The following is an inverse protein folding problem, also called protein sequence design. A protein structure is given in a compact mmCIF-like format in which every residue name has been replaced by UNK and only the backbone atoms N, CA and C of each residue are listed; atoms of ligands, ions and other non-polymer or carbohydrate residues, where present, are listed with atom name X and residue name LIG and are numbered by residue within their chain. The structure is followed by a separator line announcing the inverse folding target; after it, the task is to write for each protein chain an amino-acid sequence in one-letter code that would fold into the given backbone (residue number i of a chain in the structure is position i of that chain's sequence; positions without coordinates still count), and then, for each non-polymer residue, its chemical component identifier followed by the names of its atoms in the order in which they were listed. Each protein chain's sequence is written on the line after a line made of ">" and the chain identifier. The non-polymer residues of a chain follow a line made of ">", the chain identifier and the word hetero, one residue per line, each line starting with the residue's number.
data_IF_653005196745
#
_entry.id   IF_653005196745
#
_cell.length_a   1.000
_cell.length_b   1.000
_cell.length_c   1.000
_cell.angle_alpha   90.00
_cell.angle_beta   90.00
_cell.angle_gamma   90.00
#
_symmetry.space_group_name_H-M   'P 1'
#
loop_
_entity.id
_entity.type
_entity.pdbx_description
1 polymer ?
#
# COMPACT_ATOMS: atom_id res chain seq x y z
N UNK A 1 14.28 10.18 -10.68
CA UNK A 1 13.35 9.23 -9.46
C UNK A 1 14.47 7.99 -9.09
N UNK A 2 14.29 8.13 -7.56
CA UNK A 2 15.35 6.53 -7.40
C UNK A 2 15.19 5.39 -7.85
N UNK A 3 13.75 4.76 -8.35
CA UNK A 3 13.31 4.10 -8.44
C UNK A 3 13.63 3.65 -10.07
N UNK A 4 13.55 4.40 -10.49
CA UNK A 4 13.44 4.27 -12.25
C UNK A 4 15.14 4.08 -12.34
N UNK A 5 16.29 4.80 -11.52
CA UNK A 5 17.37 4.26 -11.43
C UNK A 5 17.90 2.92 -11.28
N UNK A 6 17.06 2.37 -9.97
CA UNK A 6 17.23 0.91 -9.90
C UNK A 6 16.78 0.16 -10.78
N UNK A 7 15.65 0.30 -11.40
CA UNK A 7 14.99 -0.71 -12.54
C UNK A 7 15.85 -0.69 -13.27
N UNK A 8 16.55 0.37 -13.99
CA UNK A 8 17.68 0.39 -14.86
C UNK A 8 18.56 -0.21 -14.65
N UNK A 9 19.43 0.00 -13.83
CA UNK A 9 20.31 -0.55 -13.09
C UNK A 9 20.17 -2.32 -12.96
N UNK A 10 18.86 -2.70 -12.95
CA UNK A 10 18.88 -4.44 -12.81
C UNK A 10 18.60 -4.61 -13.93
N UNK A 11 17.95 -4.03 -15.05
CA UNK A 11 17.68 -4.34 -16.25
C UNK A 11 19.26 -4.57 -17.09
N UNK A 12 20.40 -3.83 -16.63
CA UNK A 12 21.27 -3.79 -17.17
C UNK A 12 22.55 -4.80 -16.61
N UNK A 13 22.06 -5.13 -15.43
CA UNK A 13 22.89 -6.97 -14.60
C UNK A 13 21.57 -7.22 -13.47
N UNK A 14 21.03 -8.24 -14.21
CA UNK A 14 19.96 -9.02 -13.96
C UNK A 14 20.58 -9.72 -12.33
N UNK A 15 22.00 -9.60 -12.34
CA UNK A 15 22.55 -10.76 -11.08
C UNK A 15 22.16 -9.78 -9.80
N UNK A 16 22.03 -8.59 -9.96
CA UNK A 16 22.25 -7.35 -8.94
C UNK A 16 20.60 -7.74 -8.44
N UNK A 17 20.54 -6.32 -7.38
CA UNK A 17 19.38 -6.71 -6.55
C UNK A 17 18.09 -6.15 -7.29
N UNK A 18 16.95 -7.08 -7.20
CA UNK A 18 15.80 -6.60 -7.30
C UNK A 18 14.79 -5.47 -6.82
N UNK A 19 14.69 -4.52 -7.32
CA UNK A 19 13.92 -3.68 -6.65
C UNK A 19 12.64 -4.23 -6.24
N UNK A 20 12.37 -3.29 -5.09
CA UNK A 20 11.13 -3.72 -4.14
C UNK A 20 10.31 -2.74 -3.96
N UNK A 21 9.22 -2.55 -3.90
CA UNK A 21 8.24 -1.64 -3.69
C UNK A 21 7.22 -1.91 -2.33
N UNK A 22 6.97 -1.43 -1.48
CA UNK A 22 6.14 -1.59 -0.53
C UNK A 22 4.76 -0.62 -0.76
N UNK A 23 3.75 -1.52 -1.04
CA UNK A 23 2.59 -0.75 -0.44
C UNK A 23 1.99 -0.52 0.85
N UNK A 24 1.90 0.54 1.50
CA UNK A 24 1.21 0.50 2.99
C UNK A 24 0.45 1.21 2.82
N UNK A 25 -1.04 0.80 3.44
CA UNK A 25 -2.27 1.67 3.60
C UNK A 25 -3.20 0.91 3.80
N UNK A 26 -4.61 1.18 3.68
CA UNK A 26 -6.00 0.12 4.28
C UNK A 26 -6.40 -0.58 3.21
N UNK A 27 -7.66 -0.24 3.60
CA UNK A 27 -8.27 -1.54 2.63
C UNK A 27 -8.71 -1.36 1.20
N UNK A 28 -8.13 -0.11 1.01
CA UNK A 28 -8.16 0.27 -0.94
C UNK A 28 -6.37 -0.81 -1.20
N UNK A 29 -5.62 -0.28 -0.19
CA UNK A 29 -4.38 -1.03 -0.48
C UNK A 29 -4.75 -2.33 -0.43
N UNK A 30 -5.37 -3.04 0.74
CA UNK A 30 -5.83 -4.50 0.62
C UNK A 30 -6.28 -4.98 -0.78
N UNK A 31 -6.99 -4.33 -1.26
CA UNK A 31 -7.44 -4.57 -2.65
C UNK A 31 -9.41 -5.01 -2.35
N UNK A 32 -9.86 -3.74 -1.36
CA UNK A 32 -11.25 -3.93 -1.22
C UNK A 32 -12.11 -3.87 -2.29
N UNK A 33 -12.61 -5.02 -2.85
CA UNK A 33 -13.49 -4.68 -3.99
C UNK A 33 -14.80 -3.90 -3.67
N UNK A 34 -16.10 -4.61 -3.49
CA UNK A 34 -17.33 -4.80 -2.51
C UNK A 34 -17.52 -4.66 -0.92
N UNK A 35 -18.40 -3.96 -0.54
CA UNK A 35 -18.81 -4.13 0.41
C UNK A 35 -19.98 -4.53 0.30
N UNK A 36 -20.43 -5.18 1.25
CA UNK A 36 -22.20 -5.60 1.20
C UNK A 36 -22.14 -6.37 2.55
N UNK A 37 -24.01 -5.81 2.18
CA UNK A 37 -24.87 -6.00 3.88
C UNK A 37 -25.16 -7.58 3.98
N UNK A 38 -25.05 -8.15 4.78
CA UNK A 38 -25.11 -9.94 5.30
C UNK A 38 -26.47 -9.73 5.43
N UNK A 39 -27.35 -11.24 5.79
CA UNK A 39 -28.87 -10.79 6.20
C UNK A 39 -28.89 -10.55 7.58
N UNK A 40 -27.84 -10.76 8.50
CA UNK A 40 -28.44 -10.36 9.60
C UNK A 40 -28.06 -8.87 9.83
N UNK A 41 -27.83 -7.90 8.71
CA UNK A 41 -27.63 -6.34 8.77
C UNK A 41 -26.09 -6.34 9.55
N UNK A 42 -24.91 -6.99 9.22
CA UNK A 42 -23.78 -6.78 9.46
C UNK A 42 -23.40 -6.22 8.03
N UNK A 43 -22.00 -5.68 8.00
CA UNK A 43 -21.00 -5.50 6.97
C UNK A 43 -19.74 -6.37 6.70
N UNK A 44 -20.21 -7.19 5.32
CA UNK A 44 -18.71 -7.63 5.49
C UNK A 44 -17.96 -7.08 4.07
N UNK A 45 -16.86 -7.37 3.58
CA UNK A 45 -15.87 -6.82 3.03
C UNK A 45 -15.55 -7.77 1.98
N UNK A 46 -15.57 -7.63 0.58
CA UNK A 46 -14.95 -8.70 -0.26
C UNK A 46 -13.46 -7.96 -0.93
N UNK A 47 -12.66 -9.36 -0.87
CA UNK A 47 -11.02 -8.38 -1.15
C UNK A 47 -10.81 -9.13 -2.56
N UNK A 48 -10.60 -8.58 -3.53
CA UNK A 48 -9.97 -8.70 -4.55
C UNK A 48 -9.00 -7.95 -4.94
N UNK A 49 -7.41 -8.76 -4.18
CA UNK A 49 -6.20 -8.66 -4.98
C UNK A 49 -5.76 -7.83 -6.44
N UNK A 50 -6.58 -8.91 -7.52
CA UNK A 50 -6.14 -8.83 -8.97
C UNK A 50 -6.67 -7.25 -9.27
N UNK A 51 -7.83 -6.44 -8.81
CA UNK A 51 -7.97 -5.20 -8.86
C UNK A 51 -7.35 -3.99 -7.91
N UNK A 52 -6.64 -4.57 -7.46
CA UNK A 52 -5.75 -3.65 -6.51
C UNK A 52 -4.65 -2.85 -7.51
N UNK A 53 -4.65 -1.24 -6.86
CA UNK A 53 -3.71 -0.64 -7.28
C UNK A 53 -2.27 -0.89 -7.90
N UNK A 54 -1.39 -1.79 -6.93
CA UNK A 54 -0.71 -2.45 -6.93
C UNK A 54 -0.35 -3.42 -7.47
N UNK A 55 -1.29 -3.86 -8.26
CA UNK A 55 -1.11 -4.99 -9.95
C UNK A 55 -1.19 -3.86 -10.70
N UNK A 56 -1.96 -3.25 -11.00
CA UNK A 56 -1.46 -1.93 -12.13
C UNK A 56 -0.24 -1.32 -12.18
N UNK A 57 0.25 -0.93 -11.08
CA UNK A 57 1.26 -0.53 -10.87
C UNK A 57 2.36 -1.74 -11.65
N UNK A 58 2.27 -2.91 -11.20
CA UNK A 58 3.08 -3.98 -12.04
C UNK A 58 2.58 -4.08 -12.54
N UNK A 59 1.81 -4.32 -13.45
CA UNK A 59 1.21 -4.44 -14.77
C UNK A 59 1.99 -2.94 -15.93
N UNK A 60 1.67 -1.39 -15.32
CA UNK A 60 2.61 -0.65 -16.17
C UNK A 60 4.08 -1.43 -15.98
N UNK A 61 4.77 -1.54 -15.06
CA UNK A 61 6.36 -1.54 -14.62
C UNK A 61 6.50 -2.88 -15.73
N UNK A 62 5.75 -3.39 -16.18
CA UNK A 62 6.50 -4.66 -16.95
C UNK A 62 6.13 -4.46 -18.35
N UNK A 63 5.56 -3.46 -18.77
CA UNK A 63 5.24 -2.75 -20.24
C UNK A 63 6.42 -1.82 -20.68
N UNK A 64 6.58 -1.30 -19.52
CA UNK A 64 7.85 -0.42 -19.45
C UNK A 64 9.42 -1.07 -19.02
N UNK A 65 9.72 -1.98 -18.37
CA UNK A 65 10.76 -2.41 -18.04
C UNK A 65 10.48 -4.24 -18.43
N UNK A 66 10.56 -4.71 -19.58
CA UNK A 66 9.69 -5.56 -19.45
C UNK A 66 11.04 -7.23 -19.29
N UNK A 67 12.15 -6.53 -19.00
CA UNK A 67 13.45 -7.22 -18.90
C UNK A 67 13.44 -7.12 -17.23
N UNK A 68 13.00 -6.13 -16.68
CA UNK A 68 13.38 -6.13 -15.24
C UNK A 68 12.46 -6.80 -14.06
N UNK A 69 12.76 -7.76 -13.20
CA UNK A 69 11.66 -8.12 -12.60
C UNK A 69 11.56 -7.36 -11.40
N UNK A 70 10.73 -7.37 -10.72
CA UNK A 70 10.09 -5.85 -9.32
C UNK A 70 9.15 -6.76 -8.50
N UNK A 71 10.20 -6.76 -7.46
CA UNK A 71 9.39 -7.10 -5.96
C UNK A 71 8.22 -6.06 -5.20
N UNK A 72 7.15 -6.29 -5.39
CA UNK A 72 5.57 -6.09 -5.08
C UNK A 72 5.27 -6.64 -3.03
N UNK A 73 5.45 -6.26 -2.39
CA UNK A 73 4.82 -6.15 -1.16
C UNK A 73 3.16 -5.27 -1.00
N UNK A 74 2.12 -6.27 -0.53
CA UNK A 74 1.41 -5.44 -0.33
C UNK A 74 0.80 -5.37 1.75
N UNK A 75 0.76 -4.16 1.95
CA UNK A 75 1.01 -4.24 3.65
C UNK A 75 -0.32 -3.20 3.41
N UNK A 76 -1.47 -4.11 3.10
CA UNK A 76 -2.96 -3.05 3.21
C UNK A 76 -3.18 -3.95 4.51
N UNK A 77 -4.28 -3.26 5.34
CA UNK A 77 -4.79 -3.30 6.63
C UNK A 77 -6.42 -3.31 6.52
N UNK A 78 -7.09 -3.60 6.21
CA UNK A 78 -8.44 -2.96 6.32
C UNK A 78 -9.33 -2.47 7.58
N UNK A 79 -9.46 -1.16 7.40
CA UNK A 79 -9.82 -0.83 8.88
C UNK A 79 -8.72 0.30 9.56
N UNK A 80 -7.41 0.39 9.06
CA UNK A 80 -6.91 0.89 9.25
C UNK A 80 -6.61 2.23 9.57
N UNK A 81 -5.52 3.16 10.06
CA UNK A 81 -5.49 4.52 10.03
C UNK A 81 -4.48 5.09 10.19
N UNK A 82 -3.59 6.23 9.74
CA UNK A 82 -2.71 6.87 10.34
C UNK A 82 -1.84 6.64 11.74
N UNK A 83 -2.60 6.31 12.71
CA UNK A 83 -2.10 6.20 14.40
C UNK A 83 -1.99 4.88 14.32
N UNK A 84 -2.57 3.58 13.63
CA UNK A 84 -2.49 2.53 14.01
C UNK A 84 -1.00 1.83 13.23
N UNK A 85 -0.68 2.74 11.73
CA UNK A 85 -0.23 2.78 10.78
C UNK A 85 1.73 2.86 11.39
N UNK A 86 1.39 4.18 12.22
CA UNK A 86 3.01 4.65 12.84
C UNK A 86 3.47 3.47 13.69
N UNK A 87 2.41 2.51 14.42
CA UNK A 87 2.71 1.45 15.21
C UNK A 87 3.25 0.39 14.56
N UNK A 88 3.09 -0.11 13.41
CA UNK A 88 3.62 -1.15 12.44
C UNK A 88 4.39 -0.86 11.73
N UNK A 89 4.91 0.60 11.60
CA UNK A 89 5.70 1.18 10.05
C UNK A 89 7.30 0.07 10.26
N UNK A 90 8.00 0.36 11.09
CA UNK A 90 9.05 -0.68 11.39
C UNK A 90 8.89 -2.12 10.77
N UNK A 91 8.35 -2.91 11.40
CA UNK A 91 7.62 -4.05 10.78
C UNK A 91 7.12 -4.34 9.62
N UNK A 92 6.57 -3.44 9.14
CA UNK A 92 5.68 -3.91 8.04
C UNK A 92 6.15 -2.90 6.48
N UNK A 93 7.44 -2.09 6.76
CA UNK A 93 7.74 -1.08 5.81
C UNK A 93 9.43 -1.18 6.26
N UNK A 94 9.91 -0.49 6.86
CA UNK A 94 10.96 0.07 6.78
C UNK A 94 12.27 -1.25 7.15
N UNK A 95 11.46 -2.60 7.67
CA UNK A 95 12.49 -3.77 8.07
C UNK A 95 12.81 -4.01 6.38
N UNK A 96 11.96 -4.28 5.28
CA UNK A 96 12.13 -4.47 4.23
C UNK A 96 13.14 -3.87 3.33
N UNK A 97 13.62 -2.69 3.95
CA UNK A 97 14.58 -1.96 3.13
C UNK A 97 13.66 -1.55 1.77
N UNK A 98 12.89 -1.03 1.32
CA UNK A 98 11.78 -0.44 -0.11
C UNK A 98 12.90 0.30 -0.52
N UNK A 99 12.95 -0.06 -2.10
CA UNK A 99 13.47 1.09 -2.53
C UNK A 99 12.20 1.97 -3.07
N UNK A 100 11.23 1.87 -3.31
CA UNK A 100 10.33 2.62 -3.06
C UNK A 100 8.70 2.42 -1.73
N UNK A 101 8.21 3.33 -1.08
CA UNK A 101 6.99 2.89 -0.69
C UNK A 101 5.90 3.70 -1.06
N UNK A 102 4.76 3.17 -0.70
CA UNK A 102 3.48 4.15 -1.58
C UNK A 102 2.80 4.14 -0.60
N UNK A 103 2.38 5.07 0.00
CA UNK A 103 1.51 5.52 1.26
C UNK A 103 0.19 6.15 0.75
N UNK A 104 -1.41 5.59 1.26
CA UNK A 104 -2.14 5.34 1.22
C UNK A 104 -3.21 5.33 2.39
N UNK A 105 -3.42 5.92 2.95
CA UNK A 105 -4.03 5.89 4.29
C UNK A 105 -5.10 7.63 4.11
N UNK A 106 -6.17 7.78 5.02
CA UNK A 106 -6.97 9.09 4.80
C UNK A 106 -8.02 8.79 5.55
N UNK A 107 -8.78 7.75 4.63
CA UNK A 107 -10.24 7.30 4.50
C UNK A 107 -10.94 6.66 6.01
N UNK A 108 -10.23 6.01 6.60
CA UNK A 108 -10.66 5.82 8.03
C UNK A 108 -10.08 6.80 9.30
N UNK A 109 -9.06 7.42 9.16
CA UNK A 109 -8.85 8.85 9.46
C UNK A 109 -10.22 9.78 9.56
N UNK A 110 -10.53 10.16 8.60
CA UNK A 110 -11.78 10.49 8.01
C UNK A 110 -13.07 10.19 8.78
N UNK A 111 -13.26 8.91 8.90
CA UNK A 111 -14.37 8.71 9.24
C UNK A 111 -14.26 8.41 10.84
N UNK A 112 -12.97 8.59 11.78
CA UNK A 112 -13.02 8.43 12.91
C UNK A 112 -12.82 10.01 13.65
N UNK A 113 -13.58 10.68 12.55
CA UNK A 113 -13.24 11.98 12.25
C UNK A 113 -13.61 13.30 13.72
N UNK A 114 -14.32 12.97 14.89
CA UNK A 114 -14.65 13.66 16.27
C UNK A 114 -13.18 13.30 17.15
N UNK A 115 -12.37 12.44 17.26
CA UNK A 115 -11.23 11.59 17.69
C UNK A 115 -9.83 12.60 16.61
N UNK A 116 -9.92 12.76 15.50
CA UNK A 116 -9.36 13.62 14.55
C UNK A 116 -8.92 14.62 15.03
N UNK A 117 -10.38 15.34 14.41
CA UNK A 117 -10.49 16.86 14.76
C UNK A 117 -10.42 17.41 16.35
N UNK A 118 -10.35 16.75 17.50
CA UNK A 118 -10.10 17.05 18.55
C UNK A 118 -8.84 16.75 19.01
N UNK A 119 -7.75 15.92 18.16
CA UNK A 119 -6.33 15.85 18.09
C UNK A 119 -5.95 17.10 17.41
N UNK A 120 -6.00 17.81 15.99
CA UNK A 120 -5.55 18.68 15.33
C UNK A 120 -6.17 19.85 16.20
N UNK A 121 -7.14 20.07 16.83
CA UNK A 121 -7.59 21.35 17.74
C UNK A 121 -6.73 21.28 18.79
N UNK A 122 -6.16 20.45 19.25
CA UNK A 122 -5.19 20.32 20.68
C UNK A 122 -3.87 21.26 20.35
N UNK A 123 -3.12 20.89 18.31
CA UNK A 123 -2.00 21.22 18.30
C UNK A 123 -2.49 22.13 17.45
N UNK A 124 -3.22 22.88 17.33
CA UNK A 124 -3.83 24.40 16.85
C UNK A 124 -3.34 25.14 18.06
#
# INVERSE_FOLDING_TARGET
>A
MEITKKIREKQNNINGKTPLTVFFGDSVTQGCFELYVKNDGSVDTEFEQNYGYHKCFAEILSYLYPKCPINIINEGISGDDTSNALKRMERDVLAYHPDLTVVCFGLNDSNNGENFLKVTSKNS
#
